data_IF_488211645306
#
_entry.id   IF_488211645306
#
_cell.length_a   1.000
_cell.length_b   1.000
_cell.length_c   1.000
_cell.angle_alpha   90.00
_cell.angle_beta   90.00
_cell.angle_gamma   90.00
#
_symmetry.space_group_name_H-M   'P 1'
#
loop_
_entity.id
_entity.type
_entity.pdbx_description
1 polymer ?
#
# COMPACT_ATOMS: atom_id res chain seq x y z
N UNK A 1 -10.36 0.15 -23.00
CA UNK A 1 -10.33 -0.77 -21.81
C UNK A 1 -11.27 -0.47 -20.88
N UNK A 2 -12.46 -0.76 -20.25
CA UNK A 2 -13.15 -0.36 -19.00
C UNK A 2 -11.92 -0.96 -17.84
N UNK A 3 -12.04 -0.20 -16.76
CA UNK A 3 -11.38 -0.80 -15.32
C UNK A 3 -11.92 -2.28 -14.87
N UNK A 4 -11.74 -3.19 -14.41
CA UNK A 4 -12.63 -4.00 -13.76
C UNK A 4 -13.37 -3.81 -12.77
N UNK A 5 -14.93 -3.94 -12.81
CA UNK A 5 -15.54 -3.29 -11.56
C UNK A 5 -14.78 -3.74 -10.21
N UNK A 6 -15.35 -2.43 -9.40
CA UNK A 6 -15.46 -3.04 -8.17
C UNK A 6 -16.03 -4.31 -7.17
N UNK A 7 -15.62 -4.41 -6.45
CA UNK A 7 -15.96 -5.20 -5.36
C UNK A 7 -16.91 -4.91 -4.99
N UNK A 8 -18.68 -5.74 -4.76
CA UNK A 8 -19.84 -5.42 -4.01
C UNK A 8 -20.08 -4.78 -2.72
N UNK A 9 -18.92 -5.89 -1.87
CA UNK A 9 -19.22 -5.86 -0.87
C UNK A 9 -18.06 -4.42 -0.38
N UNK A 10 -17.34 -4.34 -1.01
CA UNK A 10 -16.48 -2.83 -1.06
C UNK A 10 -16.73 -1.53 -1.38
N UNK A 11 -17.95 -1.39 -2.46
CA UNK A 11 -18.59 -0.72 -2.91
C UNK A 11 -19.84 -0.56 -1.97
N UNK A 12 -20.17 -1.65 -0.94
CA UNK A 12 -20.97 -0.48 -0.18
C UNK A 12 -19.95 0.36 1.01
N UNK A 13 -18.88 -0.54 1.59
CA UNK A 13 -18.31 -0.22 2.45
C UNK A 13 -17.96 1.67 2.04
N UNK A 14 -17.19 1.66 0.85
CA UNK A 14 -16.76 2.88 0.05
C UNK A 14 -17.83 3.87 0.16
N UNK A 15 -19.16 3.76 -0.17
CA UNK A 15 -20.20 4.40 0.08
C UNK A 15 -20.68 5.09 1.45
N UNK A 16 -20.34 4.17 2.43
CA UNK A 16 -20.52 4.96 3.66
C UNK A 16 -19.19 5.53 4.14
N UNK A 17 -18.47 5.42 3.86
CA UNK A 17 -17.03 5.94 3.69
C UNK A 17 -17.17 7.63 3.41
N UNK A 18 -17.71 7.59 2.06
CA UNK A 18 -17.55 8.82 1.41
C UNK A 18 -18.69 9.91 1.66
N UNK A 19 -19.69 9.74 3.08
CA UNK A 19 -20.23 10.29 3.80
C UNK A 19 -19.61 10.88 4.63
N UNK A 20 -18.30 10.55 4.87
CA UNK A 20 -17.81 11.09 6.10
C UNK A 20 -15.89 11.74 5.99
N UNK A 21 -15.54 11.04 4.29
CA UNK A 21 -14.55 11.61 4.13
C UNK A 21 -14.81 12.84 2.49
N UNK A 22 -14.20 14.03 2.85
CA UNK A 22 -13.99 14.97 1.82
C UNK A 22 -13.27 14.85 0.25
N UNK A 23 -14.71 14.91 -0.38
CA UNK A 23 -14.15 14.21 -2.14
C UNK A 23 -13.15 14.77 -2.69
N UNK A 24 -12.36 15.72 -1.91
CA UNK A 24 -11.19 16.52 -2.19
C UNK A 24 -10.15 16.61 -1.11
N UNK A 25 -8.75 16.79 -1.13
CA UNK A 25 -7.99 17.67 -0.21
C UNK A 25 -6.93 18.45 -0.98
N UNK A 26 -7.03 19.89 -0.11
CA UNK A 26 -6.16 20.44 -0.73
C UNK A 26 -5.22 20.22 -0.18
N UNK A 27 -3.74 21.27 -0.46
CA UNK A 27 -2.71 21.02 -0.47
C UNK A 27 -2.48 21.49 0.97
N UNK A 28 -3.17 22.56 1.56
CA UNK A 28 -3.44 23.14 3.17
C UNK A 28 -3.29 22.35 3.67
N UNK A 29 -4.20 21.23 3.58
CA UNK A 29 -4.48 20.46 4.83
C UNK A 29 -3.25 19.23 4.83
N UNK A 30 -2.53 19.08 3.89
CA UNK A 30 -1.56 18.13 3.96
C UNK A 30 -0.43 18.07 5.36
N UNK A 31 -0.28 19.27 6.08
CA UNK A 31 0.35 19.37 7.83
C UNK A 31 -0.52 18.38 8.14
N UNK A 32 -1.92 19.26 8.37
CA UNK A 32 -2.76 18.47 9.27
C UNK A 32 -3.83 16.99 9.15
N UNK A 33 -3.49 16.40 8.28
CA UNK A 33 -3.45 14.90 7.66
C UNK A 33 -2.18 14.49 8.10
N UNK A 34 -0.65 14.57 7.90
CA UNK A 34 0.11 14.23 8.26
C UNK A 34 0.17 13.79 9.79
N UNK A 35 -0.47 14.91 10.28
CA UNK A 35 -0.45 14.82 12.33
C UNK A 35 -1.46 13.87 12.79
N UNK A 36 -2.80 14.08 11.37
CA UNK A 36 -3.88 12.79 11.90
C UNK A 36 -3.79 11.53 11.63
N UNK A 37 -2.91 11.17 10.93
CA UNK A 37 -2.05 9.82 10.07
C UNK A 37 -1.72 8.98 10.94
N UNK A 38 -1.45 9.03 12.26
CA UNK A 38 -1.51 7.90 13.67
C UNK A 38 -2.39 7.67 13.79
N UNK A 39 -3.51 8.21 13.63
CA UNK A 39 -4.77 7.14 14.52
C UNK A 39 -5.47 6.21 12.85
N UNK A 40 -4.76 4.91 13.44
CA UNK A 40 -5.54 3.77 12.78
C UNK A 40 -4.28 3.24 11.41
N UNK A 41 -2.92 3.57 12.22
CA UNK A 41 -2.32 2.97 11.80
C UNK A 41 -2.14 1.59 12.03
N UNK A 42 -2.32 -0.04 11.37
CA UNK A 42 -1.47 -1.00 12.03
C UNK A 42 -0.68 -1.20 12.68
N UNK A 43 -0.45 -2.06 13.89
CA UNK A 43 0.75 -1.99 14.04
C UNK A 43 1.65 -2.68 13.47
N UNK A 44 3.23 -2.79 14.02
CA UNK A 44 4.29 -3.80 13.24
C UNK A 44 3.68 -5.32 13.45
N UNK A 45 3.06 -5.31 14.19
CA UNK A 45 2.48 -6.72 14.89
C UNK A 45 1.70 -7.00 13.88
N UNK A 46 0.41 -6.06 13.48
CA UNK A 46 -0.69 -6.29 13.04
C UNK A 46 0.12 -6.63 11.52
N UNK A 47 0.82 -6.25 10.87
CA UNK A 47 1.55 -5.77 9.62
C UNK A 47 2.12 -6.90 9.30
N UNK A 48 3.11 -7.74 10.34
CA UNK A 48 3.66 -9.40 10.70
C UNK A 48 2.59 -10.08 9.82
N UNK A 49 1.75 -10.16 10.40
CA UNK A 49 0.34 -11.52 10.86
C UNK A 49 0.50 -12.70 11.12
N UNK A 50 1.05 -12.59 12.54
CA UNK A 50 1.78 -13.72 12.90
C UNK A 50 3.01 -14.23 12.21
N UNK A 51 4.06 -13.34 12.18
CA UNK A 51 5.36 -13.46 11.36
C UNK A 51 4.82 -14.40 9.83
N UNK A 52 3.96 -14.75 9.10
CA UNK A 52 3.62 -14.71 7.91
C UNK A 52 4.65 -14.09 6.93
N UNK A 53 5.63 -13.25 7.20
CA UNK A 53 6.48 -12.33 5.99
C UNK A 53 7.48 -11.85 6.72
N UNK A 54 8.89 -12.07 6.82
CA UNK A 54 9.81 -11.58 7.37
C UNK A 54 9.87 -10.00 6.88
N UNK A 55 10.23 -8.78 7.54
CA UNK A 55 10.39 -7.47 7.76
C UNK A 55 11.63 -7.00 8.16
N UNK A 56 12.40 -6.47 7.58
CA UNK A 56 14.05 -5.74 8.15
C UNK A 56 13.69 -4.11 7.99
N UNK A 57 14.39 -3.37 8.85
CA UNK A 57 14.53 -1.85 8.99
C UNK A 57 15.89 -1.57 7.87
N UNK A 58 15.48 -0.79 7.25
CA UNK A 58 16.57 -0.49 6.26
C UNK A 58 16.80 0.94 6.59
N UNK A 59 17.86 2.08 6.77
CA UNK A 59 17.95 3.43 6.96
C UNK A 59 18.69 3.68 5.86
N UNK A 60 18.05 4.64 4.24
CA UNK A 60 19.11 4.77 3.25
C UNK A 60 18.85 6.99 3.43
N UNK A 61 20.12 6.90 3.15
CA UNK A 61 20.62 8.69 3.07
C UNK A 61 19.65 8.89 1.93
N UNK A 62 19.11 10.55 2.21
CA UNK A 62 18.42 11.14 1.73
C UNK A 62 19.34 11.61 0.40
N UNK A 63 18.90 12.50 -0.83
CA UNK A 63 19.64 13.03 -1.64
C UNK A 63 20.08 14.19 -0.85
N UNK A 64 21.03 15.10 -1.25
CA UNK A 64 22.13 16.23 -0.16
C UNK A 64 20.85 17.57 -0.06
N UNK A 65 20.88 17.70 1.14
CA UNK A 65 20.12 18.48 1.99
C UNK A 65 18.71 17.88 2.26
N UNK A 66 18.12 16.54 2.12
CA UNK A 66 16.87 15.92 2.36
C UNK A 66 17.62 15.19 3.66
N UNK A 67 16.64 14.64 4.13
CA UNK A 67 16.37 13.66 5.73
C UNK A 67 16.89 12.34 5.32
N UNK A 68 17.50 11.30 6.23
CA UNK A 68 17.32 10.02 5.81
C UNK A 68 16.16 9.33 6.17
N UNK A 69 15.81 8.60 5.18
CA UNK A 69 14.55 7.72 5.12
C UNK A 69 14.40 6.24 6.05
N UNK A 70 13.46 5.74 6.91
CA UNK A 70 13.32 4.38 7.15
C UNK A 70 12.31 4.00 5.70
N UNK A 71 13.33 2.78 5.67
CA UNK A 71 12.39 1.54 4.78
C UNK A 71 12.24 0.64 5.28
N UNK A 72 11.27 0.12 5.18
CA UNK A 72 10.80 -1.12 5.57
C UNK A 72 10.52 -2.21 4.45
N UNK A 73 11.53 -3.27 4.72
CA UNK A 73 11.58 -4.42 3.66
C UNK A 73 10.93 -5.57 3.54
N UNK A 74 9.81 -6.01 3.08
CA UNK A 74 9.25 -7.16 3.52
C UNK A 74 9.84 -8.35 2.15
N UNK A 75 10.59 -9.07 2.24
CA UNK A 75 11.29 -10.00 1.14
C UNK A 75 9.92 -10.55 0.66
N UNK A 76 10.33 -11.10 -0.25
CA UNK A 76 9.08 -11.77 -0.71
C UNK A 76 9.04 -13.48 -0.16
N UNK A 77 8.61 -13.71 0.70
CA UNK A 77 8.09 -14.85 1.11
C UNK A 77 7.82 -16.22 -0.48
N UNK A 78 8.28 -17.16 -0.38
CA UNK A 78 7.80 -18.29 -1.57
C UNK A 78 6.48 -18.54 -1.66
N UNK A 79 5.75 -17.95 -2.09
CA UNK A 79 4.11 -18.45 -2.17
C UNK A 79 4.56 -20.07 -2.70
N UNK A 80 3.97 -20.94 -1.97
CA UNK A 80 3.49 -21.99 -2.56
C UNK A 80 1.81 -22.20 -3.04
N UNK A 81 1.82 -21.21 -4.13
CA UNK A 81 0.67 -20.99 -4.44
C UNK A 81 1.28 -22.76 -5.99
N UNK A 82 0.96 -23.79 -5.43
CA UNK A 82 1.24 -24.52 -6.35
C UNK A 82 0.08 -24.39 -7.25
N UNK A 83 -0.02 -23.35 -8.34
CA UNK A 83 -1.17 -23.01 -9.37
C UNK A 83 -0.76 -22.09 -10.67
N UNK A 84 -0.50 -22.62 -11.71
CA UNK A 84 0.77 -21.97 -13.04
C UNK A 84 0.45 -20.73 -13.23
N UNK A 85 1.30 -20.10 -13.05
CA UNK A 85 1.66 -18.84 -13.42
C UNK A 85 1.83 -18.69 -14.95
N UNK A 86 0.30 -18.00 -15.33
CA UNK A 86 0.33 -17.89 -16.72
C UNK A 86 1.42 -17.20 -17.09
N UNK A 87 2.37 -17.41 -17.78
CA UNK A 87 3.81 -16.45 -18.57
C UNK A 87 2.77 -15.43 -18.74
N UNK A 88 2.82 -14.00 -18.67
CA UNK A 88 2.77 -12.80 -19.50
C UNK A 88 3.81 -13.08 -20.88
N UNK A 89 2.56 -13.43 -21.94
CA UNK A 89 3.43 -13.14 -23.48
C UNK A 89 3.55 -11.71 -24.04
N UNK A 90 4.93 -11.65 -23.80
CA UNK A 90 6.04 -10.26 -24.19
C UNK A 90 5.42 -10.23 -25.81
N UNK A 91 4.55 -9.53 -26.33
CA UNK A 91 4.10 -8.89 -27.74
C UNK A 91 5.80 -8.45 -28.29
N UNK A 92 6.39 -9.06 -28.66
CA UNK A 92 7.42 -8.71 -29.62
C UNK A 92 6.85 -7.81 -30.86
N UNK A 93 7.15 -7.32 -31.60
CA UNK A 93 7.07 -6.55 -32.29
C UNK A 93 8.09 -6.68 -33.82
N UNK A 94 7.19 -7.39 -34.99
CA UNK A 94 7.88 -7.63 -36.38
C UNK A 94 7.48 -6.19 -37.37
#
# INVERSE_FOLDING_TARGET
MSPPPLDPELGAVLKVLAEHIPPSIALELVPAIRDCGMAGQASDEELYRDRAFEIEDWTVPGPPGAPTVLLLIAPRHRSTADGPLRPRRRAGPR
#
